data_IF_447492723834
#
_entry.id   IF_447492723834
#
_cell.length_a   1.000
_cell.length_b   1.000
_cell.length_c   1.000
_cell.angle_alpha   90.00
_cell.angle_beta   90.00
_cell.angle_gamma   90.00
#
_symmetry.space_group_name_H-M   'P 1'
#
loop_
_entity.id
_entity.type
_entity.pdbx_description
1 polymer ?
#
# COMPACT_ATOMS: atom_id res chain seq x y z
N UNK A 1 2.31 7.68 32.16
CA UNK A 1 2.72 6.87 30.74
C UNK A 1 2.18 5.97 30.33
N UNK A 2 1.73 6.18 28.68
CA UNK A 2 0.58 5.88 28.08
C UNK A 2 1.32 4.51 27.63
N UNK A 3 1.45 3.37 28.48
CA UNK A 3 2.03 1.83 28.45
C UNK A 3 1.40 0.91 27.26
N UNK A 4 -0.07 1.29 27.15
CA UNK A 4 -0.90 0.64 25.91
C UNK A 4 -1.13 1.09 24.57
N UNK A 5 -0.37 2.72 24.29
CA UNK A 5 -0.15 2.83 23.07
C UNK A 5 0.56 2.54 21.92
N UNK A 6 0.10 2.10 21.00
CA UNK A 6 1.19 1.42 20.32
C UNK A 6 0.75 2.42 18.42
N UNK A 7 1.47 2.94 18.01
CA UNK A 7 1.68 3.53 16.81
C UNK A 7 2.00 2.64 15.67
N UNK A 8 0.81 2.80 14.76
CA UNK A 8 0.82 2.15 13.43
C UNK A 8 1.03 3.10 12.12
N UNK A 9 2.23 2.79 11.47
CA UNK A 9 2.78 3.47 10.34
C UNK A 9 2.32 2.96 9.03
N UNK A 10 1.41 3.87 8.83
CA UNK A 10 0.86 3.39 7.37
C UNK A 10 -0.61 2.96 7.31
N UNK A 11 -1.51 3.07 6.54
CA UNK A 11 -3.56 2.82 6.74
C UNK A 11 -3.50 1.99 5.52
N UNK A 12 -2.68 1.10 5.03
CA UNK A 12 -3.02 -0.01 4.21
C UNK A 12 -3.72 -1.18 4.73
N UNK A 13 -3.50 -2.24 3.93
CA UNK A 13 -4.82 -3.52 4.87
C UNK A 13 -3.29 -3.81 6.16
N UNK A 14 -2.43 -4.02 6.05
CA UNK A 14 -1.29 -4.63 7.13
C UNK A 14 -1.90 -3.52 8.10
N UNK A 15 -1.65 -2.66 8.22
CA UNK A 15 -1.75 -1.32 9.00
C UNK A 15 -3.49 -1.63 9.54
N UNK A 16 -4.27 -1.71 9.14
CA UNK A 16 -5.68 -1.84 9.42
C UNK A 16 -6.13 -3.06 10.32
N UNK A 17 -5.65 -4.35 9.63
CA UNK A 17 -5.80 -5.32 10.73
C UNK A 17 -4.54 -5.56 12.00
N UNK A 18 -3.53 -5.01 11.76
CA UNK A 18 -3.01 -4.99 12.86
C UNK A 18 -3.53 -4.09 14.00
N UNK A 19 -4.25 -2.66 13.22
CA UNK A 19 -5.07 -1.95 14.50
C UNK A 19 -5.85 -2.38 15.31
N UNK A 20 -6.89 -3.81 14.13
CA UNK A 20 -7.94 -4.21 14.74
C UNK A 20 -7.18 -5.75 15.91
N UNK A 21 -6.29 -6.41 15.28
CA UNK A 21 -5.92 -7.39 16.24
C UNK A 21 -5.16 -6.66 17.67
N UNK A 22 -4.23 -5.57 17.85
CA UNK A 22 -4.18 -4.75 18.52
C UNK A 22 -5.21 -4.59 19.87
N UNK A 23 -6.29 -3.62 18.96
CA UNK A 23 -7.78 -3.48 19.91
C UNK A 23 -7.93 -4.42 20.42
N UNK A 24 -8.03 -5.82 19.72
CA UNK A 24 -8.90 -6.88 20.56
C UNK A 24 -8.34 -7.54 21.71
N UNK A 25 -6.36 -6.80 21.86
CA UNK A 25 -5.62 -7.83 22.74
C UNK A 25 -6.03 -6.52 24.17
N UNK A 26 -6.84 -5.18 24.04
CA UNK A 26 -6.91 -4.29 25.11
C UNK A 26 -6.07 -3.05 24.92
N UNK A 27 -5.15 -3.11 23.66
CA UNK A 27 -4.28 -2.06 23.73
C UNK A 27 -4.85 -0.82 22.87
N UNK A 28 -4.23 0.12 23.08
CA UNK A 28 -4.60 1.33 22.23
C UNK A 28 -3.97 1.68 20.88
N UNK A 29 -4.34 1.53 19.56
CA UNK A 29 -3.67 1.44 18.64
C UNK A 29 -3.95 2.86 17.93
N UNK A 30 -3.21 3.46 17.11
CA UNK A 30 -3.78 4.74 16.66
C UNK A 30 -2.74 4.59 15.36
N UNK A 31 -3.55 4.77 14.09
CA UNK A 31 -3.17 4.62 13.00
C UNK A 31 -2.30 6.21 11.89
N UNK A 32 -1.48 5.93 12.11
CA UNK A 32 -0.68 7.37 10.82
C UNK A 32 -0.11 6.99 9.77
N UNK A 33 -1.06 8.00 8.54
CA UNK A 33 -1.54 7.71 7.53
C UNK A 33 -1.13 8.70 7.12
N UNK A 34 -0.22 8.73 5.45
CA UNK A 34 0.47 10.00 4.94
C UNK A 34 -1.07 10.74 4.20
N UNK A 35 -1.49 10.08 3.35
CA UNK A 35 -3.07 10.23 2.76
C UNK A 35 -4.16 10.46 3.29
N UNK A 36 -5.28 10.91 2.72
CA UNK A 36 -6.15 11.32 2.86
C UNK A 36 -7.50 10.03 3.56
N UNK A 37 -6.88 9.08 3.05
CA UNK A 37 -7.79 7.87 3.21
C UNK A 37 -6.74 6.86 3.63
N UNK A 38 -7.61 5.53 4.17
CA UNK A 38 -7.02 4.05 4.41
C UNK A 38 -7.32 3.20 2.97
N UNK A 39 -6.28 2.50 2.96
CA UNK A 39 -6.42 1.63 2.56
C UNK A 39 -5.37 1.39 1.53
N UNK A 40 -4.25 1.99 1.41
CA UNK A 40 -3.35 2.14 0.33
C UNK A 40 -3.50 1.39 -1.22
N UNK A 41 -2.65 0.36 -1.39
CA UNK A 41 -3.14 0.06 -2.92
C UNK A 41 -3.65 -0.72 -2.81
N UNK A 42 -4.75 -1.42 -1.75
CA UNK A 42 -5.71 -2.17 -1.84
C UNK A 42 -7.14 -1.23 -2.63
N UNK A 43 -6.45 -0.10 -2.30
CA UNK A 43 -7.92 0.91 -2.27
C UNK A 43 -7.88 1.51 -4.14
N UNK A 44 -7.24 0.78 -4.59
CA UNK A 44 -6.46 1.02 -6.52
C UNK A 44 -6.89 -0.21 -6.70
N UNK A 45 -7.08 -1.25 -6.69
CA UNK A 45 -6.84 -2.74 -7.14
C UNK A 45 -8.27 -2.90 -7.21
N UNK A 46 -9.42 -3.65 -8.37
CA UNK A 46 -9.74 -4.83 -8.53
C UNK A 46 -10.41 -5.97 -8.19
N UNK A 47 -9.42 -6.80 -8.37
CA UNK A 47 -9.43 -8.12 -7.77
C UNK A 47 -8.05 -8.62 -6.95
N UNK A 48 -8.40 -9.54 -6.08
CA UNK A 48 -7.38 -10.32 -5.31
C UNK A 48 -6.87 -11.44 -5.73
N UNK A 49 -5.35 -11.61 -5.94
CA UNK A 49 -4.67 -12.64 -6.29
C UNK A 49 -4.30 -13.83 -5.15
N UNK A 50 -5.29 -15.31 -5.07
CA UNK A 50 -5.27 -16.02 -6.00
C UNK A 50 -6.38 -16.46 -6.09
N UNK A 51 -7.32 -16.28 -5.52
CA UNK A 51 -8.79 -16.05 -5.58
C UNK A 51 -9.92 -14.97 -6.11
N UNK A 52 -9.37 -14.21 -6.90
CA UNK A 52 -10.09 -13.14 -7.53
C UNK A 52 -11.09 -12.75 -7.01
N UNK A 53 -11.09 -12.62 -5.31
CA UNK A 53 -11.81 -11.66 -4.82
C UNK A 53 -11.54 -10.34 -4.21
N UNK A 54 -12.91 -9.62 -4.39
CA UNK A 54 -13.02 -8.16 -4.64
C UNK A 54 -12.68 -7.78 -3.55
N UNK A 55 -11.51 -6.81 -4.23
CA UNK A 55 -10.95 -5.78 -3.34
C UNK A 55 -11.56 -4.46 -2.52
N UNK A 56 -12.70 -4.15 -2.96
CA UNK A 56 -13.46 -3.22 -2.23
C UNK A 56 -14.14 -3.86 -1.18
N UNK A 57 -14.57 -5.01 -1.09
CA UNK A 57 -15.45 -5.82 -0.33
C UNK A 57 -14.30 -6.17 0.67
N UNK A 58 -13.17 -6.43 1.05
CA UNK A 58 -11.81 -6.72 1.78
C UNK A 58 -11.61 -5.13 2.13
N UNK A 59 -11.51 -4.24 1.48
CA UNK A 59 -11.26 -2.66 2.20
C UNK A 59 -12.31 -2.55 2.62
N UNK A 60 -13.68 -2.36 2.46
CA UNK A 60 -14.98 -2.03 3.26
C UNK A 60 -14.70 -2.94 4.90
N UNK A 61 -14.64 -4.59 4.66
CA UNK A 61 -14.39 -4.86 5.60
C UNK A 61 -13.35 -4.22 6.77
N UNK A 62 -11.79 -4.18 6.17
CA UNK A 62 -10.98 -4.05 6.95
C UNK A 62 -11.43 -2.35 7.83
N UNK A 63 -12.11 -1.19 6.88
CA UNK A 63 -12.44 -0.28 7.43
C UNK A 63 -13.15 -0.17 8.62
N UNK A 64 -14.42 -0.98 8.23
CA UNK A 64 -15.52 -0.85 9.42
C UNK A 64 -14.88 -2.08 10.71
N UNK A 65 -13.90 -2.81 10.81
CA UNK A 65 -13.04 -2.91 12.06
C UNK A 65 -12.31 -1.94 12.42
N UNK A 66 -11.76 -1.26 12.11
CA UNK A 66 -10.97 0.20 11.79
C UNK A 66 -12.05 1.36 12.61
N UNK A 67 -13.50 1.08 12.60
CA UNK A 67 -14.06 2.50 12.71
C UNK A 67 -13.98 3.29 13.93
N UNK A 68 -13.32 2.77 15.37
CA UNK A 68 -13.40 3.23 16.72
C UNK A 68 -12.11 3.49 16.68
N UNK A 69 -11.16 2.96 16.11
CA UNK A 69 -9.89 3.11 16.08
C UNK A 69 -8.98 4.32 15.84
N UNK A 70 -8.30 4.81 16.73
CA UNK A 70 -8.10 6.04 16.21
C UNK A 70 -7.51 6.31 15.57
N UNK A 71 -6.95 7.28 14.53
CA UNK A 71 -6.60 7.56 12.88
C UNK A 71 -5.99 9.22 12.92
N UNK A 72 -4.97 9.25 12.13
CA UNK A 72 -4.18 10.22 12.21
C UNK A 72 -3.98 10.32 10.31
N UNK A 73 -5.05 11.14 9.72
CA UNK A 73 -4.74 11.37 7.95
C UNK A 73 -4.08 12.38 7.80
N UNK A 74 -3.22 12.44 6.47
CA UNK A 74 -2.72 13.58 6.05
C UNK A 74 -1.68 13.77 7.00
N UNK A 75 -1.35 12.97 8.03
CA UNK A 75 0.27 12.92 8.36
C UNK A 75 1.13 12.50 8.45
N UNK A 76 2.57 12.97 7.91
CA UNK A 76 3.86 12.41 7.99
C UNK A 76 4.41 12.11 9.17
N UNK A 77 5.39 11.78 9.65
CA UNK A 77 5.87 11.34 10.71
C UNK A 77 7.59 12.16 10.41
N UNK A 78 7.79 12.75 10.83
CA UNK A 78 9.15 13.81 10.67
C UNK A 78 10.27 13.34 11.82
N UNK A 79 9.73 12.86 12.97
CA UNK A 79 10.65 12.21 13.95
C UNK A 79 10.54 11.13 14.98
N UNK A 80 11.63 10.71 15.34
CA UNK A 80 11.30 9.50 15.94
C UNK A 80 12.73 9.60 17.22
N UNK A 81 12.16 9.67 17.99
CA UNK A 81 13.21 9.09 19.16
C UNK A 81 12.91 7.96 20.32
N UNK A 82 13.79 7.71 21.03
CA UNK A 82 13.31 6.45 22.34
C UNK A 82 14.27 7.02 23.23
N UNK A 83 13.06 7.07 24.63
CA UNK A 83 13.77 7.54 25.35
C UNK A 83 13.16 6.07 26.63
N UNK A 84 13.83 5.55 27.67
CA UNK A 84 13.27 4.82 28.26
C UNK A 84 11.97 4.11 28.30
N UNK A 85 12.57 3.46 27.46
CA UNK A 85 11.51 2.39 26.83
C UNK A 85 10.33 2.51 25.99
N UNK A 86 10.06 3.83 26.04
CA UNK A 86 8.81 4.61 25.18
C UNK A 86 9.47 5.46 24.21
N UNK A 87 8.39 5.64 22.95
CA UNK A 87 9.38 6.33 21.86
C UNK A 87 8.19 7.36 21.57
N UNK A 88 8.97 8.65 21.36
CA UNK A 88 8.35 9.95 21.31
C UNK A 88 8.63 10.10 19.36
N UNK A 89 6.83 10.58 19.16
CA UNK A 89 6.84 10.54 17.71
C UNK A 89 6.19 11.83 17.61
N UNK A 90 6.97 12.58 16.72
CA UNK A 90 6.73 14.18 15.95
C UNK A 90 5.86 13.94 14.59
N UNK A 91 4.71 14.72 14.43
CA UNK A 91 3.90 14.15 13.00
C UNK A 91 4.43 16.15 12.63
N UNK A 92 4.14 15.87 11.28
CA UNK A 92 4.26 17.18 10.32
C UNK A 92 3.76 18.06 10.45
N UNK A 93 2.83 18.05 11.71
CA UNK A 93 1.65 19.01 12.19
C UNK A 93 2.03 19.38 13.11
N UNK A 94 3.21 19.16 13.75
CA UNK A 94 3.99 19.46 15.08
C UNK A 94 3.11 19.29 16.46
N UNK A 95 2.12 18.06 15.74
CA UNK A 95 1.67 16.76 16.95
C UNK A 95 2.38 15.48 17.29
N UNK A 96 2.72 15.69 18.46
CA UNK A 96 3.13 14.83 19.05
C UNK A 96 2.89 13.02 19.89
N UNK A 97 3.40 12.62 19.84
CA UNK A 97 2.57 11.03 20.59
C UNK A 97 4.04 10.19 21.01
N UNK A 98 3.46 9.63 22.51
CA UNK A 98 4.68 8.75 23.13
C UNK A 98 3.49 7.58 23.28
N UNK A 99 4.55 6.57 22.74
CA UNK A 99 3.79 5.25 22.64
C UNK A 99 5.11 3.83 23.24
N UNK A 100 4.45 2.85 23.38
CA UNK A 100 5.57 2.09 23.54
C UNK A 100 6.02 1.12 22.85
N UNK A 101 5.17 1.42 21.73
CA UNK A 101 6.09 0.38 20.73
C UNK A 101 5.37 0.91 19.38
N UNK A 102 6.22 0.73 18.15
CA UNK A 102 5.98 1.20 16.84
C UNK A 102 5.77 0.14 16.07
N UNK A 103 4.71 -0.40 14.97
CA UNK A 103 4.82 -1.07 13.86
C UNK A 103 4.15 -0.40 12.70
N UNK A 104 5.50 -0.61 11.74
CA UNK A 104 5.95 -0.15 10.32
C UNK A 104 4.74 -0.87 9.41
N UNK A 105 3.69 -0.46 8.73
CA UNK A 105 3.37 -0.87 7.80
C UNK A 105 2.88 -0.06 6.72
N UNK A 106 4.11 0.54 5.92
CA UNK A 106 4.59 1.61 5.31
C UNK A 106 4.52 1.44 4.07
N UNK A 107 3.82 -0.26 3.27
CA UNK A 107 4.28 -0.69 2.21
C UNK A 107 5.16 -0.88 1.07
N UNK A 108 4.77 -0.59 0.39
CA UNK A 108 5.85 -0.46 -0.96
C UNK A 108 5.61 0.41 -1.93
N UNK A 109 6.64 1.05 -2.65
CA UNK A 109 6.19 1.37 -4.09
C UNK A 109 6.32 1.06 -5.44
N UNK A 110 5.38 1.14 -6.21
CA UNK A 110 5.31 0.92 -7.72
C UNK A 110 6.65 0.87 -8.06
N UNK A 111 7.19 0.00 -9.06
CA UNK A 111 8.33 0.38 -9.60
C UNK A 111 8.25 1.48 -10.56
N UNK A 112 8.67 2.49 -11.16
CA UNK A 112 8.71 3.44 -11.79
C UNK A 112 9.38 2.58 -13.62
N UNK A 113 8.30 2.81 -14.32
CA UNK A 113 8.63 1.97 -15.29
C UNK A 113 9.19 2.97 -16.31
N UNK A 114 8.85 4.21 -16.27
CA UNK A 114 9.92 5.18 -16.99
C UNK A 114 11.53 5.22 -16.87
N UNK A 115 11.62 4.12 -16.05
CA UNK A 115 13.21 4.02 -15.98
C UNK A 115 13.26 3.17 -16.67
N UNK A 116 12.77 2.02 -17.39
CA UNK A 116 12.85 1.26 -18.44
C UNK A 116 12.37 1.44 -19.71
N UNK A 117 12.45 2.52 -20.76
CA UNK A 117 12.43 3.09 -21.74
C UNK A 117 12.55 1.78 -22.88
N UNK A 118 13.13 0.92 -22.51
CA UNK A 118 13.11 -0.44 -23.72
C UNK A 118 12.48 -0.58 -24.35
N UNK A 119 11.64 -0.74 -23.09
CA UNK A 119 9.56 -1.41 -22.85
C UNK A 119 8.40 -0.19 -23.64
N UNK A 120 9.27 0.46 -24.23
CA UNK A 120 7.93 1.82 -24.44
C UNK A 120 7.20 2.59 -23.31
N UNK A 121 7.14 2.56 -22.63
CA UNK A 121 6.08 2.71 -21.49
C UNK A 121 6.53 4.53 -21.45
N UNK A 122 5.64 5.56 -21.28
CA UNK A 122 5.84 6.52 -21.59
C UNK A 122 5.65 7.02 -22.88
N UNK A 123 6.28 6.42 -24.08
CA UNK A 123 6.34 6.58 -25.16
C UNK A 123 5.63 6.05 -26.37
N UNK A 124 4.69 4.66 -25.86
CA UNK A 124 3.79 4.33 -26.91
C UNK A 124 2.44 4.22 -25.82
N UNK A 125 1.28 4.94 -26.24
CA UNK A 125 0.13 5.36 -25.21
C UNK A 125 -0.74 3.47 -25.28
N UNK A 126 -0.71 2.57 -25.66
CA UNK A 126 -0.62 1.25 -25.72
C UNK A 126 0.36 0.11 -24.61
N UNK A 127 1.16 0.87 -24.17
CA UNK A 127 1.73 0.38 -22.70
C UNK A 127 1.44 0.73 -21.85
N UNK A 128 1.13 -0.06 -20.83
CA UNK A 128 0.50 -0.02 -19.69
C UNK A 128 1.42 -0.67 -18.30
N UNK A 129 1.15 -0.30 -17.01
CA UNK A 129 1.83 -0.78 -16.20
C UNK A 129 0.32 -2.32 -15.82
N UNK A 130 1.12 -2.91 -15.29
CA UNK A 130 -0.43 -3.53 -14.10
C UNK A 130 -0.95 -3.15 -13.52
N UNK A 131 -0.25 -1.96 -12.66
CA UNK A 131 -0.95 -0.78 -11.49
C UNK A 131 -2.53 0.12 -12.32
N UNK A 132 -2.06 0.33 -13.20
CA UNK A 132 -2.80 1.12 -14.23
C UNK A 132 -3.85 0.08 -14.79
N UNK A 133 -3.73 -1.09 -15.44
CA UNK A 133 -4.70 -1.95 -15.28
C UNK A 133 -5.65 -2.34 -14.64
N UNK A 134 -5.20 -2.61 -13.44
CA UNK A 134 -6.05 -2.83 -12.31
C UNK A 134 -6.86 -1.79 -11.96
N UNK A 135 -6.75 -0.36 -12.46
CA UNK A 135 -7.17 0.46 -11.89
C UNK A 135 -8.31 0.77 -13.12
N UNK A 136 -7.86 0.39 -14.76
CA UNK A 136 -8.70 0.12 -15.36
C UNK A 136 -9.62 -0.90 -14.88
N UNK A 137 -9.69 -1.91 -14.87
CA UNK A 137 -10.55 -2.98 -14.63
C UNK A 137 -11.63 -2.04 -13.23
N UNK A 138 -11.51 -1.90 -12.25
CA UNK A 138 -11.61 -0.94 -10.98
C UNK A 138 -12.54 0.09 -11.61
N UNK A 139 -12.18 1.01 -12.43
CA UNK A 139 -13.13 2.57 -12.99
C UNK A 139 -13.59 2.51 -14.45
N UNK A 140 -13.35 1.26 -15.31
CA UNK A 140 -13.52 1.38 -16.68
C UNK A 140 -12.93 2.92 -17.23
N UNK A 141 -11.91 3.62 -16.66
CA UNK A 141 -11.69 5.05 -17.32
C UNK A 141 -10.38 5.17 -18.04
N UNK A 142 -10.32 4.45 -18.67
CA UNK A 142 -9.18 4.51 -19.99
C UNK A 142 -8.83 4.11 -21.32
N UNK A 143 -9.18 5.10 -21.83
CA UNK A 143 -9.09 4.75 -23.25
C UNK A 143 -8.17 4.13 -23.94
N UNK A 144 -6.87 3.88 -23.17
CA UNK A 144 -5.74 3.15 -23.62
C UNK A 144 -6.20 2.04 -24.03
N UNK A 145 -6.89 1.11 -23.13
CA UNK A 145 -7.33 -0.31 -22.93
C UNK A 145 -8.51 -0.76 -23.76
N UNK A 146 -8.99 -0.35 -25.11
CA UNK A 146 -10.32 -0.11 -25.67
C UNK A 146 -10.00 -1.77 -26.60
N UNK A 147 -10.91 -2.44 -26.29
CA UNK A 147 -10.94 -3.75 -27.36
C UNK A 147 -9.74 -4.19 -27.57
N UNK A 148 -8.44 -4.44 -27.36
CA UNK A 148 -7.24 -5.05 -27.82
C UNK A 148 -7.15 -6.66 -28.51
N UNK A 149 -6.90 -7.04 -29.95
CA UNK A 149 -6.70 -7.58 -30.37
C UNK A 149 -5.65 -8.85 -30.06
N UNK A 150 -4.55 -8.19 -29.34
CA UNK A 150 -3.54 -9.19 -29.02
C UNK A 150 -2.83 -8.22 -27.76
N UNK A 151 -2.65 -9.32 -26.56
CA UNK A 151 -1.90 -8.57 -25.43
C UNK A 151 -0.95 -9.23 -25.12
N UNK A 152 0.56 -8.67 -24.83
CA UNK A 152 1.59 -8.80 -24.53
C UNK A 152 2.11 -8.99 -23.20
N UNK A 153 2.42 -9.60 -22.29
CA UNK A 153 3.02 -9.55 -21.23
C UNK A 153 4.32 -9.45 -20.79
N UNK A 154 5.28 -7.92 -20.64
CA UNK A 154 6.37 -8.40 -20.27
C UNK A 154 6.50 -8.00 -19.04
N UNK A 155 7.33 -9.13 -18.24
CA UNK A 155 7.77 -9.45 -16.65
C UNK A 155 8.47 -9.31 -16.08
N UNK A 156 8.37 -8.89 -14.67
CA UNK A 156 10.20 -8.82 -14.08
C UNK A 156 10.93 -7.15 -14.75
N UNK A 157 9.70 -6.34 -14.96
CA UNK A 157 10.34 -4.96 -15.45
C UNK A 157 10.47 -4.53 -14.05
N UNK A 158 11.79 -4.07 -13.85
CA UNK A 158 12.35 -3.00 -12.39
C UNK A 158 12.48 -4.41 -11.29
N UNK A 159 11.93 -5.12 -11.60
CA UNK A 159 12.92 -6.48 -10.91
C UNK A 159 13.92 -7.81 -11.53
N UNK A 160 14.35 -8.03 -10.93
CA UNK A 160 15.57 -8.99 -11.33
C UNK A 160 16.33 -8.59 -12.15
N UNK A 161 16.81 -7.00 -12.10
CA UNK A 161 17.23 -6.18 -13.12
C UNK A 161 18.32 -5.44 -12.40
N UNK A 162 19.52 -6.28 -12.67
CA UNK A 162 21.19 -5.17 -12.37
C UNK A 162 21.04 -4.25 -12.42
N UNK A 163 21.06 -3.79 -13.78
CA UNK A 163 21.03 -2.25 -14.29
C UNK A 163 20.44 -1.06 -13.70
N UNK A 164 19.12 -1.31 -12.65
CA UNK A 164 18.43 -0.56 -11.81
C UNK A 164 18.27 -1.26 -10.47
N UNK A 165 19.54 -1.61 -10.20
CA UNK A 165 19.74 -2.22 -8.67
C UNK A 165 18.70 -3.01 -7.77
N UNK A 166 17.71 -3.27 -8.95
CA UNK A 166 16.83 -4.50 -8.07
C UNK A 166 16.36 -5.95 -8.57
N UNK A 167 17.73 -6.81 -7.89
CA UNK A 167 17.75 -7.85 -7.96
C UNK A 167 16.66 -8.93 -7.40
N UNK A 168 15.99 -8.49 -6.72
CA UNK A 168 14.95 -9.46 -5.73
C UNK A 168 13.64 -9.71 -7.22
N UNK A 169 12.95 -10.99 -6.68
CA UNK A 169 12.06 -11.30 -6.87
C UNK A 169 10.68 -11.68 -6.09
N UNK A 170 9.26 -10.82 -5.85
CA UNK A 170 8.30 -11.58 -5.40
C UNK A 170 8.16 -12.31 -5.64
N UNK A 171 8.23 -13.38 -6.24
CA UNK A 171 8.28 -15.05 -6.92
C UNK A 171 5.97 -14.70 -7.34
N UNK A 172 5.65 -13.87 -7.20
CA UNK A 172 3.89 -13.80 -7.74
C UNK A 172 3.43 -12.59 -8.28
N UNK A 173 4.38 -11.52 -8.79
CA UNK A 173 3.77 -10.63 -9.67
C UNK A 173 3.61 -11.09 -11.04
N UNK A 174 4.35 -11.83 -11.72
CA UNK A 174 3.85 -12.57 -13.29
C UNK A 174 2.65 -13.98 -13.53
N UNK A 175 2.16 -13.97 -11.76
CA UNK A 175 1.16 -15.26 -11.88
C UNK A 175 0.12 -14.26 -11.59
N UNK A 176 0.02 -13.31 -10.72
CA UNK A 176 -1.07 -11.95 -10.68
C UNK A 176 -1.44 -11.43 -12.28
N UNK A 177 -0.45 -11.33 -12.58
CA UNK A 177 0.00 -10.43 -13.92
C UNK A 177 -1.12 -10.93 -15.62
N UNK A 178 -0.96 -12.55 -14.95
CA UNK A 178 -1.35 -13.41 -15.94
C UNK A 178 -2.52 -14.15 -16.10
N UNK A 179 -2.81 -13.76 -14.82
CA UNK A 179 -4.65 -14.95 -14.21
C UNK A 179 -5.17 -14.02 -13.97
N UNK A 180 -5.26 -12.67 -13.32
CA UNK A 180 -6.08 -11.87 -13.89
C UNK A 180 -6.44 -11.11 -14.67
#
# INVERSE_FOLDING_TARGET
MNENRILIIGGGPAGMETAFQLKQLGLKPIIIEKNDKLGGHLAQWDRLFPASDDAESLLEKLKNQCKDIEKKLNAKITNITKENNSFHITLSNNISYDAAAIVLCTGFDLFKAEKKQEYGYGIYNNVITNAELEKYFKTHNDDRINEPKRIGFVHCVGSRDVKVNNTYCSKVCCATASVE
#
